data_IF_360310960474
#
_entry.id   IF_360310960474
#
_cell.length_a   1.000
_cell.length_b   1.000
_cell.length_c   1.000
_cell.angle_alpha   90.00
_cell.angle_beta   90.00
_cell.angle_gamma   90.00
#
_symmetry.space_group_name_H-M   'P 1'
#
loop_
_entity.id
_entity.type
_entity.pdbx_description
1 polymer ?
#
# COMPACT_ATOMS: atom_id res chain seq x y z
N UNK A 1 11.14 -8.18 -30.32
CA UNK A 1 10.34 -9.12 -30.20
C UNK A 1 9.16 -9.35 -31.54
N UNK A 2 9.54 -11.22 -31.38
CA UNK A 2 8.95 -11.16 -32.81
C UNK A 2 6.85 -11.47 -32.56
N UNK A 3 6.73 -11.76 -31.16
CA UNK A 3 5.13 -12.12 -31.43
C UNK A 3 4.18 -11.50 -30.10
N UNK A 4 3.34 -11.14 -30.14
CA UNK A 4 2.65 -10.48 -28.81
C UNK A 4 1.26 -11.63 -28.58
N UNK A 5 0.53 -12.19 -27.53
CA UNK A 5 -0.36 -12.84 -27.78
C UNK A 5 -0.66 -12.09 -26.39
N UNK A 6 -1.97 -13.01 -26.07
CA UNK A 6 -2.60 -12.25 -24.36
C UNK A 6 -1.95 -12.79 -23.09
N UNK A 7 -1.55 -13.97 -23.45
CA UNK A 7 -0.58 -14.22 -22.02
C UNK A 7 1.45 -13.64 -21.62
N UNK A 8 1.34 -13.18 -22.84
CA UNK A 8 2.58 -12.25 -22.67
C UNK A 8 2.87 -12.11 -24.37
N UNK A 9 5.11 -11.92 -24.23
CA UNK A 9 5.40 -11.64 -25.41
C UNK A 9 6.61 -12.50 -26.00
N UNK A 10 6.61 -13.07 -26.93
CA UNK A 10 7.43 -13.76 -27.37
C UNK A 10 9.48 -12.85 -28.16
N UNK A 11 10.25 -12.94 -27.75
CA UNK A 11 11.24 -12.55 -27.83
C UNK A 11 12.38 -13.34 -28.25
N UNK A 12 12.86 -12.88 -29.97
CA UNK A 12 14.04 -14.22 -30.44
C UNK A 12 15.33 -13.21 -30.05
N UNK A 13 16.16 -13.83 -29.62
CA UNK A 13 17.53 -13.86 -28.74
C UNK A 13 18.51 -13.92 -29.44
N UNK A 14 18.43 -14.92 -30.26
CA UNK A 14 19.21 -15.33 -31.24
C UNK A 14 18.48 -16.72 -32.41
N UNK A 15 19.23 -16.83 -33.61
CA UNK A 15 17.97 -17.37 -34.28
C UNK A 15 17.70 -19.13 -34.16
N UNK A 16 16.28 -19.33 -33.80
CA UNK A 16 15.94 -20.61 -33.10
C UNK A 16 16.05 -20.66 -31.58
N UNK A 17 16.47 -19.54 -31.23
CA UNK A 17 16.47 -19.38 -29.73
C UNK A 17 15.53 -18.37 -29.12
N UNK A 18 13.96 -18.57 -28.65
CA UNK A 18 13.02 -17.96 -28.15
C UNK A 18 12.81 -17.76 -26.69
N UNK A 19 12.49 -16.34 -26.83
CA UNK A 19 12.17 -15.92 -25.15
C UNK A 19 10.89 -15.64 -24.72
N UNK A 20 10.31 -16.31 -23.48
CA UNK A 20 8.73 -15.64 -23.48
C UNK A 20 9.03 -15.29 -22.31
N UNK A 21 8.42 -13.64 -22.36
CA UNK A 21 7.81 -12.63 -21.22
C UNK A 21 6.50 -12.73 -20.65
N UNK A 22 6.13 -13.37 -19.75
CA UNK A 22 4.78 -13.49 -18.92
C UNK A 22 3.89 -12.30 -18.98
N UNK A 23 2.94 -12.14 -18.96
CA UNK A 23 2.42 -10.39 -18.86
C UNK A 23 2.44 -10.14 -17.75
N UNK A 24 2.53 -11.18 -16.18
CA UNK A 24 3.09 -10.46 -15.38
C UNK A 24 4.38 -9.79 -15.01
N UNK A 25 5.46 -10.26 -16.09
CA UNK A 25 6.51 -9.66 -15.92
C UNK A 25 7.22 -8.74 -16.73
N UNK A 26 6.02 -8.15 -17.82
CA UNK A 26 6.60 -7.20 -18.64
C UNK A 26 6.24 -5.81 -18.16
N UNK A 27 5.68 -5.45 -17.08
CA UNK A 27 4.99 -4.36 -16.07
C UNK A 27 5.15 -4.83 -14.20
N UNK A 28 5.42 -4.43 -13.58
CA UNK A 28 5.14 -4.05 -12.32
C UNK A 28 3.62 -4.04 -12.04
N UNK A 29 3.19 -2.82 -12.96
CA UNK A 29 1.83 -2.16 -12.67
C UNK A 29 1.08 -3.98 -12.99
N UNK A 30 -0.52 -4.09 -13.25
CA UNK A 30 -1.61 -4.33 -13.66
C UNK A 30 -2.14 -4.35 -14.87
N UNK A 31 -1.15 -4.91 -16.14
CA UNK A 31 -1.90 -4.32 -17.24
C UNK A 31 -2.94 -5.36 -17.60
N UNK A 32 -3.76 -4.61 -19.00
CA UNK A 32 -4.52 -5.90 -19.17
C UNK A 32 -4.68 -6.29 -20.68
N UNK A 33 -3.38 -5.61 -21.58
CA UNK A 33 -2.80 -6.36 -22.74
C UNK A 33 -1.33 -6.00 -22.53
N UNK A 34 -0.47 -7.57 -23.03
CA UNK A 34 0.71 -7.02 -23.50
C UNK A 34 1.28 -6.05 -24.45
N UNK A 35 0.16 -5.89 -25.53
CA UNK A 35 0.74 -4.59 -26.32
C UNK A 35 0.60 -3.05 -26.17
N UNK A 36 -0.21 -2.88 -24.71
CA UNK A 36 0.36 -1.58 -24.17
C UNK A 36 1.91 -1.37 -23.33
N UNK A 37 2.74 -2.87 -23.80
CA UNK A 37 4.09 -2.26 -23.17
C UNK A 37 4.94 -2.84 -24.08
N UNK A 38 4.57 -3.40 -25.01
CA UNK A 38 5.65 -4.37 -26.10
C UNK A 38 4.97 -4.41 -27.33
N UNK A 39 5.54 -4.15 -28.52
CA UNK A 39 5.12 -4.51 -30.00
C UNK A 39 5.87 -5.46 -30.94
N UNK A 40 5.20 -5.73 -31.65
CA UNK A 40 6.43 -6.98 -32.47
C UNK A 40 6.85 -5.91 -33.54
N UNK A 41 7.93 -6.20 -33.65
CA UNK A 41 9.22 -5.65 -34.10
C UNK A 41 9.99 -5.16 -33.21
N UNK A 42 9.50 -4.49 -32.11
CA UNK A 42 10.45 -3.86 -31.01
C UNK A 42 11.42 -4.52 -30.61
N UNK A 43 12.97 -4.13 -30.55
CA UNK A 43 14.04 -4.05 -29.57
C UNK A 43 13.38 -4.08 -28.56
N UNK A 44 13.64 -4.93 -27.12
CA UNK A 44 13.81 -4.73 -25.76
C UNK A 44 14.47 -5.52 -25.39
N UNK A 45 14.67 -4.48 -23.93
CA UNK A 45 15.77 -5.27 -23.18
C UNK A 45 15.10 -6.49 -21.62
N UNK A 46 15.59 -7.10 -21.57
CA UNK A 46 14.90 -8.70 -20.63
C UNK A 46 16.24 -8.87 -19.66
N UNK A 47 15.64 -9.63 -18.83
CA UNK A 47 16.48 -10.23 -17.98
C UNK A 47 15.65 -11.72 -17.53
N UNK A 48 16.70 -12.59 -17.76
CA UNK A 48 17.22 -14.11 -17.72
C UNK A 48 16.13 -14.30 -16.40
N UNK A 49 15.09 -14.85 -16.28
CA UNK A 49 14.66 -15.36 -15.31
C UNK A 49 14.85 -17.30 -15.03
N UNK A 50 14.84 -17.89 -16.33
CA UNK A 50 14.96 -19.50 -16.12
C UNK A 50 15.45 -20.06 -17.67
N UNK A 51 16.37 -20.58 -17.41
CA UNK A 51 16.59 -21.44 -19.03
C UNK A 51 15.98 -22.91 -18.81
N UNK A 52 15.39 -23.25 -19.94
CA UNK A 52 14.78 -24.57 -20.07
C UNK A 52 15.83 -24.99 -21.39
N UNK A 53 16.66 -25.74 -21.59
CA UNK A 53 17.59 -26.45 -22.29
C UNK A 53 17.01 -27.58 -23.05
N UNK A 54 15.98 -27.88 -22.87
CA UNK A 54 15.53 -29.24 -22.96
C UNK A 54 14.76 -28.99 -24.40
N UNK A 55 13.63 -27.83 -23.95
CA UNK A 55 12.67 -27.32 -24.93
C UNK A 55 13.70 -26.01 -25.37
N UNK A 56 14.34 -25.50 -25.47
CA UNK A 56 14.97 -24.32 -26.16
C UNK A 56 14.74 -23.06 -25.75
N UNK A 57 14.31 -23.28 -24.34
CA UNK A 57 13.32 -21.90 -24.52
C UNK A 57 13.72 -20.95 -23.01
N UNK A 58 13.37 -19.64 -23.23
CA UNK A 58 14.21 -18.79 -21.93
C UNK A 58 12.87 -18.38 -21.59
N UNK A 59 12.52 -18.06 -20.18
CA UNK A 59 12.02 -17.24 -19.19
C UNK A 59 12.86 -16.13 -19.11
N UNK A 60 11.63 -14.65 -19.79
CA UNK A 60 12.48 -13.37 -19.82
C UNK A 60 11.81 -12.76 -18.72
N UNK A 61 12.22 -11.29 -18.21
CA UNK A 61 11.08 -10.33 -17.15
C UNK A 61 11.95 -9.15 -18.10
N UNK A 62 10.94 -7.96 -18.30
CA UNK A 62 11.21 -6.91 -18.43
C UNK A 62 11.42 -6.11 -17.39
N UNK A 63 10.27 -6.45 -16.46
CA UNK A 63 10.22 -5.40 -15.21
C UNK A 63 11.25 -5.82 -13.93
N UNK A 64 11.95 -6.51 -14.19
CA UNK A 64 12.91 -7.23 -13.28
C UNK A 64 14.24 -6.53 -13.44
N UNK A 65 14.47 -5.36 -14.05
CA UNK A 65 15.59 -4.71 -14.81
C UNK A 65 14.71 -3.20 -14.34
N UNK A 66 13.69 -2.88 -13.43
CA UNK A 66 12.91 -2.05 -13.26
C UNK A 66 13.27 -2.25 -11.24
N UNK A 67 13.72 -1.49 -10.62
CA UNK A 67 13.18 -1.62 -9.38
C UNK A 67 12.41 -1.78 -8.69
N UNK A 68 12.33 -3.05 -7.36
CA UNK A 68 11.21 -3.43 -7.14
C UNK A 68 10.48 -2.29 -6.43
N UNK A 69 9.44 -1.47 -6.52
CA UNK A 69 8.18 -1.34 -6.30
C UNK A 69 7.95 -1.45 -4.87
N UNK A 70 8.07 -2.50 -4.25
CA UNK A 70 7.69 -2.97 -3.14
C UNK A 70 9.18 -2.83 -2.23
N UNK A 71 10.34 -3.09 -2.54
CA UNK A 71 11.32 -2.35 -2.26
C UNK A 71 11.33 -0.96 -1.68
N UNK A 72 11.28 -0.38 -3.06
CA UNK A 72 11.11 1.36 -2.92
C UNK A 72 9.97 1.55 -2.06
N UNK A 73 8.72 0.84 -1.85
CA UNK A 73 7.55 1.24 -1.13
C UNK A 73 8.12 1.19 0.73
N UNK A 74 8.87 0.16 1.04
CA UNK A 74 9.36 -0.09 2.58
C UNK A 74 10.58 0.74 2.91
N UNK A 75 11.22 1.16 1.78
CA UNK A 75 12.35 2.57 2.18
C UNK A 75 11.94 3.90 2.69
N UNK A 76 10.56 4.11 1.92
CA UNK A 76 9.64 5.30 2.27
C UNK A 76 8.05 5.23 3.28
N UNK A 77 8.06 3.98 3.77
CA UNK A 77 7.30 3.87 4.06
C UNK A 77 7.03 2.84 5.21
N UNK A 78 7.33 3.25 6.74
CA UNK A 78 7.33 2.09 7.84
C UNK A 78 5.55 2.14 9.00
N UNK A 79 5.88 0.68 9.75
CA UNK A 79 4.21 0.93 10.09
C UNK A 79 4.06 2.40 11.11
N UNK A 80 3.19 2.80 11.29
CA UNK A 80 3.07 3.77 11.71
C UNK A 80 2.87 4.80 10.56
N UNK A 81 3.21 4.84 9.45
CA UNK A 81 3.25 5.58 8.36
C UNK A 81 1.24 5.82 8.06
N UNK A 82 0.99 7.02 7.68
CA UNK A 82 0.21 7.62 7.22
C UNK A 82 0.08 7.44 5.22
N UNK A 83 -1.15 6.89 4.59
CA UNK A 83 -1.32 6.08 3.18
C UNK A 83 -2.67 7.16 3.05
N UNK A 84 -3.00 7.56 1.82
CA UNK A 84 -4.22 7.64 1.38
C UNK A 84 -3.61 7.64 -0.63
N UNK A 85 -5.05 7.19 -0.93
CA UNK A 85 -5.25 6.44 -2.28
C UNK A 85 -6.77 5.88 -2.43
N UNK A 86 -7.44 5.57 -3.92
CA UNK A 86 -8.02 5.26 -3.84
C UNK A 86 -8.58 4.21 -3.74
N UNK A 87 -9.55 3.86 -3.35
CA UNK A 87 -10.46 1.94 -3.41
C UNK A 87 -10.59 1.45 -4.79
N UNK A 88 -9.70 0.28 -4.80
CA UNK A 88 -9.85 -0.15 -6.40
C UNK A 88 -10.97 -1.55 -6.03
N UNK A 89 -10.80 -2.00 -4.78
CA UNK A 89 -11.95 -3.11 -4.81
C UNK A 89 -12.43 -3.19 -3.53
N UNK A 90 -13.73 -3.95 -3.22
CA UNK A 90 -14.24 -3.47 -1.66
C UNK A 90 -14.53 -5.10 -1.81
N UNK A 91 -14.42 -6.07 -1.27
CA UNK A 91 -15.30 -7.41 -0.79
C UNK A 91 -15.52 -7.19 0.57
N UNK A 92 -16.20 -8.66 1.18
CA UNK A 92 -16.92 -9.10 2.93
C UNK A 92 -16.04 -8.58 3.61
N UNK A 93 -14.72 -9.25 3.39
CA UNK A 93 -13.85 -8.70 4.79
C UNK A 93 -13.09 -7.48 4.83
N UNK A 94 -13.34 -6.88 3.71
CA UNK A 94 -12.71 -5.34 3.58
C UNK A 94 -12.29 -4.93 2.41
N UNK A 95 -11.45 -3.50 2.29
CA UNK A 95 -11.69 -2.91 0.91
C UNK A 95 -9.58 -3.08 0.87
N UNK A 96 -9.58 -2.86 -0.81
CA UNK A 96 -8.30 -2.63 -1.34
C UNK A 96 -7.88 -1.10 -1.55
N UNK A 97 -7.35 -0.58 -1.15
CA UNK A 97 -6.97 0.88 -1.47
C UNK A 97 -5.55 1.02 -2.18
N UNK A 98 -5.27 1.43 -3.36
CA UNK A 98 -3.95 1.64 -4.08
C UNK A 98 -2.87 3.03 -3.32
N UNK A 99 -1.90 2.12 -3.15
CA UNK A 99 -1.02 3.25 -1.95
C UNK A 99 0.14 3.86 -3.19
N UNK A 100 0.58 2.81 -3.51
CA UNK A 100 1.11 3.20 -4.71
C UNK A 100 0.64 2.67 -6.18
N UNK A 101 0.80 3.20 -7.83
CA UNK A 101 1.03 2.00 -8.56
C UNK A 101 1.24 0.52 -8.94
N UNK A 102 2.18 -0.16 -7.97
CA UNK A 102 2.36 -1.48 -7.80
C UNK A 102 1.83 -1.97 -6.04
N UNK A 103 1.44 -1.25 -4.74
CA UNK A 103 1.39 -1.26 -4.33
C UNK A 103 -0.04 -0.93 -3.55
N UNK A 104 -0.81 -2.62 -3.32
CA UNK A 104 -2.07 -2.06 -2.83
C UNK A 104 -2.23 -2.45 -0.88
N UNK A 105 -2.77 -1.59 0.14
CA UNK A 105 -3.29 -2.17 0.98
C UNK A 105 -4.84 -2.14 1.46
N UNK A 106 -4.28 -3.05 2.39
CA UNK A 106 -6.05 -3.82 3.03
C UNK A 106 -5.85 -3.41 4.13
N UNK A 107 -7.65 -2.81 4.23
CA UNK A 107 -8.22 -2.51 5.45
C UNK A 107 -9.20 -3.37 5.42
N UNK A 108 -9.34 -3.81 6.76
CA UNK A 108 -10.25 -5.39 7.08
C UNK A 108 -11.43 -4.26 7.65
N UNK A 109 -12.82 -5.11 7.35
CA UNK A 109 -13.97 -4.74 7.82
C UNK A 109 -13.86 -3.45 9.39
N UNK A 110 -13.25 -4.58 10.43
CA UNK A 110 -12.76 -4.04 11.49
C UNK A 110 -12.13 -3.18 11.66
N UNK A 111 -11.24 -2.47 10.74
CA UNK A 111 -10.45 -1.21 11.12
C UNK A 111 -11.02 -0.18 10.26
N UNK A 112 -12.21 0.07 9.68
CA UNK A 112 -12.68 0.92 8.39
C UNK A 112 -13.62 1.51 9.63
N UNK A 113 -14.12 1.36 10.54
CA UNK A 113 -15.93 2.19 11.49
C UNK A 113 -15.78 1.51 12.81
N UNK A 114 -15.82 2.63 13.85
CA UNK A 114 -16.05 1.80 15.14
C UNK A 114 -16.97 0.87 15.57
N UNK A 115 -18.11 1.62 14.53
CA UNK A 115 -19.65 0.92 14.31
C UNK A 115 -19.78 -0.69 13.80
N UNK A 116 -20.55 -1.47 14.13
CA UNK A 116 -20.73 -2.76 13.65
C UNK A 116 -21.02 -2.36 12.30
N UNK A 117 -20.31 -2.34 10.43
CA UNK A 117 -20.81 -2.25 9.35
C UNK A 117 -21.31 -3.72 9.40
N UNK A 118 -21.92 -4.00 8.47
CA UNK A 118 -22.73 -5.15 7.56
C UNK A 118 -21.64 -5.52 6.79
N UNK A 119 -21.55 -4.50 6.06
CA UNK A 119 -20.65 -4.62 4.56
C UNK A 119 -19.29 -3.48 4.43
N UNK A 120 -18.53 -3.63 4.05
CA UNK A 120 -17.68 -2.31 3.65
C UNK A 120 -18.17 -0.98 2.39
N UNK A 121 -18.84 -2.25 1.83
CA UNK A 121 -19.39 -0.82 0.81
C UNK A 121 -20.64 0.02 1.47
N UNK A 122 -21.32 -0.05 2.50
CA UNK A 122 -21.85 0.68 3.01
C UNK A 122 -21.18 2.32 3.68
N UNK A 123 -19.63 1.86 3.26
CA UNK A 123 -18.83 3.38 4.19
C UNK A 123 -18.07 3.74 2.93
N UNK A 124 -17.32 2.83 2.46
CA UNK A 124 -16.44 2.71 1.05
C UNK A 124 -17.07 2.49 -0.15
N UNK A 125 -16.83 3.60 -1.07
CA UNK A 125 -17.08 3.50 -2.62
C UNK A 125 -16.03 3.28 -3.36
N UNK A 126 -16.16 2.56 -4.62
CA UNK A 126 -14.78 2.54 -5.25
C UNK A 126 -14.32 3.24 -5.92
N UNK A 127 -13.27 3.52 -6.55
CA UNK A 127 -12.45 4.92 -6.48
C UNK A 127 -12.61 6.01 -5.13
N UNK A 128 -13.08 5.62 -4.49
CA UNK A 128 -13.21 6.96 -3.25
C UNK A 128 -11.77 6.84 -3.19
N UNK A 129 -11.31 7.98 -2.45
CA UNK A 129 -10.16 8.42 -2.05
C UNK A 129 -10.16 8.10 -0.18
N UNK A 130 -9.33 7.50 0.12
CA UNK A 130 -9.45 7.07 1.71
C UNK A 130 -7.78 6.88 2.52
N UNK A 131 -7.89 7.71 2.93
CA UNK A 131 -6.19 7.81 4.22
C UNK A 131 -6.91 6.89 5.29
N UNK A 132 -5.59 6.02 5.28
CA UNK A 132 -5.28 5.28 6.40
C UNK A 132 -4.17 4.95 7.07
N UNK A 133 -3.98 4.99 8.20
CA UNK A 133 -2.63 4.18 8.90
C UNK A 133 -2.14 3.09 8.78
N UNK A 134 -1.06 3.24 8.25
CA UNK A 134 -0.39 1.12 8.57
C UNK A 134 0.02 0.69 9.36
N UNK A 135 -0.83 -0.28 9.76
CA UNK A 135 -0.99 -1.05 11.26
C UNK A 135 0.19 -1.99 10.93
N UNK A 136 0.69 -2.74 9.82
CA UNK A 136 1.38 -3.88 9.64
C UNK A 136 1.51 -3.99 8.14
N UNK A 137 3.23 -5.05 8.23
CA UNK A 137 3.07 -5.14 6.54
C UNK A 137 3.83 -6.52 6.50
N UNK A 138 2.99 -7.44 5.53
CA UNK A 138 3.08 -8.61 5.36
C UNK A 138 3.91 -8.77 3.99
N UNK A 139 5.45 -8.92 4.21
CA UNK A 139 6.41 -8.85 3.09
C UNK A 139 6.33 -9.99 2.48
N UNK A 140 6.15 -11.21 3.01
CA UNK A 140 5.72 -12.45 2.44
C UNK A 140 4.52 -12.74 0.93
N UNK A 141 3.81 -11.95 1.59
CA UNK A 141 2.39 -11.32 0.43
C UNK A 141 2.58 -10.34 -0.42
N UNK A 142 3.18 -9.75 -0.17
CA UNK A 142 3.66 -7.98 -0.27
C UNK A 142 2.07 -7.60 -0.34
N UNK A 143 2.35 -7.79 0.82
CA UNK A 143 0.59 -6.55 1.59
C UNK A 143 1.04 -5.97 2.55
N UNK A 144 -0.17 -4.92 2.44
CA UNK A 144 -0.28 -3.80 3.63
C UNK A 144 -1.17 -3.86 4.42
N UNK A 145 -1.09 -3.95 5.38
CA UNK A 145 -2.35 -3.81 6.77
C UNK A 145 -2.89 -2.35 6.69
N UNK A 146 -3.56 -1.56 6.45
CA UNK A 146 -4.43 -0.20 7.32
C UNK A 146 -5.21 -0.30 7.99
N UNK A 147 -5.52 0.77 8.65
CA UNK A 147 -6.34 1.17 9.73
C UNK A 147 -6.99 2.82 9.73
N UNK A 148 -8.21 2.80 9.56
CA UNK A 148 -8.53 4.06 9.43
C UNK A 148 -9.21 4.58 10.56
N UNK A 149 -9.37 3.56 11.88
CA UNK A 149 -9.98 3.90 13.49
C UNK A 149 -8.47 4.64 13.29
N UNK A 150 -7.54 4.00 13.26
CA UNK A 150 -5.47 4.11 13.95
C UNK A 150 -5.47 5.58 14.08
N UNK A 151 -5.53 5.77 12.66
CA UNK A 151 -5.51 7.46 12.05
C UNK A 151 -6.01 8.08 12.94
N UNK A 152 -7.32 7.98 12.97
CA UNK A 152 -8.28 9.03 13.99
C UNK A 152 -8.38 8.54 15.17
N UNK A 153 -7.80 7.62 16.17
CA UNK A 153 -7.38 7.28 17.33
C UNK A 153 -6.69 8.78 17.74
N UNK A 154 -5.03 8.37 17.24
CA UNK A 154 -4.06 8.99 17.13
C UNK A 154 -4.42 11.04 16.77
N UNK A 155 -5.04 10.85 15.69
CA UNK A 155 -5.22 12.55 15.77
C UNK A 155 -6.48 12.94 17.02
N UNK A 156 -7.52 12.38 17.41
CA UNK A 156 -8.02 12.43 18.67
C UNK A 156 -6.90 12.42 20.01
N UNK A 157 -6.44 11.74 20.14
CA UNK A 157 -4.99 11.66 21.40
C UNK A 157 -4.24 13.08 21.22
N UNK A 158 -4.02 13.66 19.93
CA UNK A 158 -2.89 14.49 19.58
C UNK A 158 -3.74 15.97 19.73
N UNK A 159 -4.78 15.66 19.50
CA UNK A 159 -6.06 17.42 19.61
C UNK A 159 -6.13 17.49 21.31
N UNK A 160 -6.05 15.68 22.19
CA UNK A 160 -6.06 16.04 23.45
C UNK A 160 -4.97 16.59 23.71
N UNK A 161 -4.09 16.25 23.58
CA UNK A 161 -2.79 16.42 23.95
C UNK A 161 -2.64 17.66 24.02
N UNK A 162 -2.71 18.29 23.06
CA UNK A 162 -2.67 19.94 22.86
C UNK A 162 -3.60 20.82 23.77
N UNK A 163 -4.76 20.26 23.98
CA UNK A 163 -5.42 21.24 24.43
C UNK A 163 -5.09 21.00 26.21
N UNK A 164 -4.59 20.02 26.65
CA UNK A 164 -3.90 19.86 28.34
C UNK A 164 -2.86 20.85 28.15
N UNK A 165 -2.00 20.70 27.08
CA UNK A 165 -0.75 21.56 26.91
C UNK A 165 -1.03 22.68 27.52
N UNK A 166 -2.18 23.54 26.33
CA UNK A 166 -2.38 24.91 25.85
C UNK A 166 -3.29 25.66 27.48
N UNK A 167 -3.56 25.12 28.38
CA UNK A 167 -4.26 25.35 29.79
C UNK A 167 -2.91 25.23 31.20
N UNK A 168 -2.90 26.85 30.91
CA UNK A 168 -2.02 26.81 32.58
C UNK A 168 -3.16 26.36 33.76
N UNK A 169 -2.64 25.29 34.46
CA UNK A 169 -3.36 24.65 35.73
C UNK A 169 -3.60 26.14 36.45
N UNK A 170 -4.82 26.41 36.69
CA UNK A 170 -5.21 27.38 37.58
C UNK A 170 -4.64 26.89 38.49
N UNK A 171 -3.64 27.45 39.52
CA UNK A 171 -3.15 27.52 40.82
C UNK A 171 -4.53 26.77 41.61
N UNK A 172 -4.26 25.61 42.33
CA UNK A 172 -5.22 24.75 43.40
C UNK A 172 -4.34 25.72 44.18
N UNK A 173 -5.30 26.73 44.78
CA UNK A 173 -4.55 27.42 46.06
C UNK A 173 -4.98 26.22 47.14
N UNK A 174 -4.18 25.61 47.82
CA UNK A 174 -4.16 25.35 48.82
C UNK A 174 -5.06 25.75 50.25
N UNK A 175 -5.98 25.29 50.20
CA UNK A 175 -6.37 25.56 51.86
C UNK A 175 -5.33 26.06 53.04
N UNK A 176 -4.13 25.59 53.04
CA UNK A 176 -3.41 25.64 54.02
C UNK A 176 -3.10 27.44 53.84
N UNK A 177 -3.11 28.54 52.63
CA UNK A 177 -2.98 29.63 52.39
C UNK A 177 -3.82 30.58 53.02
N UNK A 178 -5.18 30.12 52.95
CA UNK A 178 -6.17 30.90 53.30
C UNK A 178 -6.80 30.60 55.07
N UNK A 179 -6.25 29.62 55.50
CA UNK A 179 -6.53 29.55 56.56
C UNK A 179 -5.13 30.55 57.75
N UNK A 180 -4.58 31.05 56.98
CA UNK A 180 -3.27 32.06 57.36
C UNK A 180 -3.62 33.06 57.46
N UNK A 181 -4.66 33.53 56.92
CA UNK A 181 -5.12 35.20 56.57
C UNK A 181 -6.10 35.39 57.53
N UNK A 182 -6.68 34.27 58.16
CA UNK A 182 -7.85 33.94 59.18
C UNK A 182 -7.55 34.33 60.91
N UNK A 183 -5.83 34.31 61.02
CA UNK A 183 -5.54 34.53 62.29
C UNK A 183 -5.90 33.68 63.54
N UNK A 184 -6.00 32.25 63.14
CA UNK A 184 -6.12 31.39 64.12
C UNK A 184 -4.95 30.61 64.12
N UNK A 185 -3.97 31.12 65.03
CA UNK A 185 -2.89 30.09 65.33
C UNK A 185 -2.93 30.45 67.08
#
# INVERSE_FOLDING_TARGET
>A
VTNVTDFGAFVELEPGIAGLVHISELSWERISHPKEVVQPGQTVRAMVLKVDPENRRISLSLKALQQDPWEEFLEQYSVGSVVSGPVTQIKEFGAFVRITPAVEGLIHVSEISHERIGHPSEVLKLGQEVTAKIIGINEAKRQVRLSIKKLQEDMAQAETEKFIATQPVRETITLRERLRELGMG
#
